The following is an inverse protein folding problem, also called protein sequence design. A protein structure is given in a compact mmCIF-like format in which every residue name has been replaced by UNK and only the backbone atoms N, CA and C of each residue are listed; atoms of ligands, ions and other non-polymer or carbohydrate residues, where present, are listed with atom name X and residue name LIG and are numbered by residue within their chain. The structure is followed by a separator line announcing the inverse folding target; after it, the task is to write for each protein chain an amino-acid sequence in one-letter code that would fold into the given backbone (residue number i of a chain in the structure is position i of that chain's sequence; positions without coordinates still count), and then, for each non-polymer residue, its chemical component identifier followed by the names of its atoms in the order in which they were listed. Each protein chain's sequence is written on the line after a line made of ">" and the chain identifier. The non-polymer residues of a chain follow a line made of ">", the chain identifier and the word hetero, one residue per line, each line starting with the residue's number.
data_IF_791942704593
#
_entry.id   IF_791942704593
#
_cell.length_a   1.000
_cell.length_b   1.000
_cell.length_c   1.000
_cell.angle_alpha   90.00
_cell.angle_beta   90.00
_cell.angle_gamma   90.00
#
_symmetry.space_group_name_H-M   'P 1'
#
loop_
_entity.id
_entity.type
_entity.pdbx_description
1 polymer ?
#
# COMPACT_ATOMS: atom_id res chain seq x y z
N UNK A 1 -6.11 -5.49 42.30
CA UNK A 1 -5.26 -4.24 41.30
C UNK A 1 -4.90 -4.38 40.33
N UNK A 2 -5.42 -4.64 38.90
CA UNK A 2 -4.86 -4.54 37.97
C UNK A 2 -4.66 -3.38 37.46
N UNK A 3 -3.66 -2.91 36.89
CA UNK A 3 -3.43 -1.70 36.27
C UNK A 3 -4.51 -1.83 35.03
N UNK A 4 -5.22 -1.59 34.50
CA UNK A 4 -5.58 -1.23 33.44
C UNK A 4 -5.04 -0.14 32.46
N UNK A 5 -4.33 -0.49 31.26
CA UNK A 5 -3.17 -0.24 30.86
C UNK A 5 -4.26 0.85 29.73
N UNK A 6 -4.15 2.32 29.89
CA UNK A 6 -5.06 3.03 29.48
C UNK A 6 -4.14 3.13 27.88
N UNK A 7 -4.18 3.02 26.87
CA UNK A 7 -3.50 3.30 25.18
C UNK A 7 -3.48 4.62 25.65
N UNK A 8 -2.41 5.34 25.07
CA UNK A 8 -1.87 6.74 25.10
C UNK A 8 -3.39 6.98 23.44
N UNK A 9 -4.31 7.95 24.03
CA UNK A 9 -4.71 8.90 22.96
C UNK A 9 -3.47 8.99 22.11
N UNK A 10 -3.22 8.93 20.83
CA UNK A 10 -2.12 9.80 19.67
C UNK A 10 -2.47 11.15 19.66
N UNK A 11 -2.09 12.21 19.90
CA UNK A 11 -1.75 13.22 19.83
C UNK A 11 -0.78 13.49 18.54
N UNK A 12 -1.19 13.75 17.55
CA UNK A 12 -0.26 14.46 16.11
C UNK A 12 0.79 13.28 15.97
N UNK A 13 0.07 12.04 15.71
CA UNK A 13 0.95 11.56 14.84
C UNK A 13 1.32 11.29 13.33
N UNK A 14 2.49 10.79 12.94
CA UNK A 14 2.48 10.87 11.28
C UNK A 14 1.76 9.46 10.97
N UNK A 15 1.58 9.97 9.76
CA UNK A 15 0.86 8.10 9.24
C UNK A 15 1.31 6.60 9.69
N UNK A 16 2.80 6.76 9.76
CA UNK A 16 3.75 5.75 10.10
C UNK A 16 3.61 5.63 11.17
N UNK A 17 3.21 6.03 12.15
CA UNK A 17 3.34 6.17 13.50
C UNK A 17 1.87 4.76 13.94
N UNK A 18 0.90 4.93 12.65
CA UNK A 18 -0.27 3.70 13.30
C UNK A 18 0.14 2.20 12.19
N UNK A 19 1.47 2.18 11.99
CA UNK A 19 1.55 0.93 11.52
C UNK A 19 1.64 0.13 12.47
N UNK A 20 0.74 -1.28 12.06
CA UNK A 20 1.27 -2.44 12.92
C UNK A 20 2.72 -3.00 13.33
N UNK A 21 3.22 -3.21 14.66
CA UNK A 21 4.95 -3.22 14.64
C UNK A 21 5.14 -4.64 13.96
N UNK A 22 3.52 -5.99 13.49
CA UNK A 22 3.80 -7.26 12.95
C UNK A 22 2.80 -7.21 12.28
N UNK A 23 3.09 -8.64 11.31
CA UNK A 23 1.79 -8.34 9.95
C UNK A 23 2.19 -8.21 8.46
N UNK A 24 1.45 -8.53 7.78
CA UNK A 24 1.45 -7.90 6.33
C UNK A 24 0.32 -7.46 6.22
N UNK A 25 0.61 -6.05 6.00
CA UNK A 25 -0.27 -4.72 5.36
C UNK A 25 -1.30 -4.98 4.19
N UNK A 26 -1.96 -5.19 3.84
CA UNK A 26 -3.02 -5.00 2.50
C UNK A 26 -3.01 -3.31 1.91
N UNK A 27 -2.66 -3.52 0.95
CA UNK A 27 -2.41 -1.76 0.66
C UNK A 27 -3.08 -1.96 -1.09
N UNK A 28 -4.20 -1.31 -1.63
CA UNK A 28 -4.50 -1.21 -2.65
C UNK A 28 -4.23 0.44 -3.33
N UNK A 29 -3.76 0.11 -4.46
CA UNK A 29 -2.95 1.43 -5.61
C UNK A 29 -4.63 1.66 -6.43
N UNK A 30 -5.24 2.54 -6.15
CA UNK A 30 -5.95 3.27 -7.30
C UNK A 30 -5.65 4.63 -7.70
N UNK A 31 -6.50 4.63 -9.04
CA UNK A 31 -6.11 6.37 -9.98
C UNK A 31 -6.04 5.51 -11.38
N UNK A 32 -6.10 6.96 -11.91
CA UNK A 32 -6.35 6.87 -13.44
C UNK A 32 -5.44 6.23 -13.94
N UNK A 33 -5.95 5.96 -15.52
CA UNK A 33 -4.80 5.68 -16.32
C UNK A 33 -4.13 6.27 -16.38
N UNK A 34 -2.30 5.86 -16.79
CA UNK A 34 -1.79 6.79 -16.78
C UNK A 34 -0.83 7.46 -15.54
N UNK A 35 -1.63 7.47 -14.52
CA UNK A 35 -1.42 8.22 -13.39
C UNK A 35 0.34 8.10 -12.60
N UNK A 36 0.85 6.95 -12.97
CA UNK A 36 1.95 6.62 -12.50
C UNK A 36 2.03 4.91 -11.63
N UNK A 37 0.63 4.90 -11.19
CA UNK A 37 0.63 3.93 -10.28
C UNK A 37 1.87 2.45 -10.13
N UNK A 38 2.33 2.02 -11.45
CA UNK A 38 2.69 0.99 -11.72
C UNK A 38 4.16 1.21 -11.89
N UNK A 39 4.43 2.35 -11.64
CA UNK A 39 5.67 3.40 -11.90
C UNK A 39 5.94 3.37 -10.37
N UNK A 40 5.54 3.90 -9.35
CA UNK A 40 5.25 4.42 -8.16
C UNK A 40 6.08 2.70 -7.38
N UNK A 41 5.12 1.98 -7.66
CA UNK A 41 5.12 -0.03 -7.28
C UNK A 41 6.36 -0.06 -7.23
N UNK A 42 6.54 -0.17 -9.04
CA UNK A 42 8.04 -0.36 -9.29
C UNK A 42 9.51 -0.22 -8.44
N UNK A 43 9.48 1.76 -8.21
CA UNK A 43 10.37 2.08 -7.84
C UNK A 43 10.32 1.80 -6.33
N UNK A 44 9.55 1.51 -5.51
CA UNK A 44 9.59 0.95 -3.94
C UNK A 44 10.06 -0.28 -3.56
N UNK A 45 9.32 -1.13 -4.94
CA UNK A 45 10.09 -2.70 -5.10
C UNK A 45 12.06 -3.17 -5.61
N UNK A 46 11.68 -2.16 -6.62
CA UNK A 46 13.02 -2.28 -6.95
C UNK A 46 14.20 -1.05 -7.12
N UNK A 47 13.56 -0.06 -6.62
CA UNK A 47 14.50 1.39 -6.77
C UNK A 47 15.42 1.94 -8.24
N UNK A 48 14.36 1.07 -9.01
CA UNK A 48 14.10 1.94 -10.12
C UNK A 48 13.42 2.30 -11.51
N UNK A 49 13.61 2.85 -11.88
CA UNK A 49 12.22 3.27 -13.01
C UNK A 49 12.23 2.01 -14.24
N UNK A 50 11.24 1.41 -14.18
CA UNK A 50 11.36 0.72 -15.00
C UNK A 50 10.20 1.28 -15.86
N UNK A 51 10.15 1.09 -17.57
CA UNK A 51 9.23 1.30 -18.33
C UNK A 51 7.99 0.65 -18.34
N UNK A 52 7.13 1.22 -17.95
CA UNK A 52 5.36 0.69 -17.54
C UNK A 52 4.57 0.37 -19.35
N UNK A 53 3.87 -0.14 -19.24
CA UNK A 53 3.18 -0.50 -20.30
C UNK A 53 1.68 -0.20 -19.25
N UNK A 54 0.38 0.28 -20.05
CA UNK A 54 -0.57 0.09 -19.11
C UNK A 54 -0.93 -1.18 -18.42
N UNK A 55 -1.49 -1.18 -17.42
CA UNK A 55 -1.99 -2.06 -16.98
C UNK A 55 -2.89 -2.26 -17.06
N UNK A 56 -3.40 -3.64 -17.37
CA UNK A 56 -4.42 -4.14 -18.85
C UNK A 56 -5.68 -4.93 -17.39
N UNK A 57 -5.12 -5.06 -16.23
CA UNK A 57 -5.72 -5.93 -14.95
C UNK A 57 -4.99 -5.44 -14.11
N UNK A 58 -4.95 -6.01 -13.17
CA UNK A 58 -3.72 -6.30 -11.94
C UNK A 58 -2.46 -6.81 -11.57
N UNK A 59 -1.84 -5.86 -10.47
CA UNK A 59 -0.35 -6.43 -10.46
C UNK A 59 -0.48 -6.64 -8.59
N UNK A 60 0.29 -7.45 -8.38
CA UNK A 60 0.32 -7.86 -7.13
C UNK A 60 1.96 -8.07 -6.69
N UNK A 61 2.13 -7.26 -5.33
CA UNK A 61 3.60 -7.64 -5.00
C UNK A 61 3.69 -7.36 -3.68
N UNK A 62 4.59 -8.43 -3.05
CA UNK A 62 5.50 -7.91 -1.68
C UNK A 62 6.52 -6.86 -1.52
N UNK A 63 6.24 -5.42 -0.95
CA UNK A 63 6.97 -4.59 -0.85
C UNK A 63 7.65 -4.64 0.82
N UNK A 64 8.89 -4.58 1.01
CA UNK A 64 9.53 -4.81 2.44
C UNK A 64 9.89 -3.29 3.40
N UNK A 65 9.63 -2.60 3.82
CA UNK A 65 9.46 -1.59 4.72
C UNK A 65 11.32 -1.17 5.01
N UNK A 66 12.01 0.01 4.60
CA UNK A 66 13.37 -0.60 4.61
C UNK A 66 13.55 1.04 5.44
N UNK A 67 12.81 1.57 5.80
CA UNK A 67 13.34 2.61 6.45
C UNK A 67 12.16 3.59 7.62
N UNK A 68 12.66 4.15 8.15
CA UNK A 68 11.57 4.37 9.72
C UNK A 68 10.94 3.40 10.46
N UNK A 69 9.89 3.74 10.61
CA UNK A 69 8.70 2.34 11.53
C UNK A 69 7.82 1.52 10.77
N UNK A 70 8.26 1.88 9.70
CA UNK A 70 8.15 0.84 8.12
C UNK A 70 8.80 -0.30 8.23
N UNK A 71 10.87 -0.45 8.92
CA UNK A 71 11.35 -1.19 8.62
C UNK A 71 11.13 -2.39 9.19
N UNK A 72 11.03 -3.35 8.77
CA UNK A 72 10.37 -5.06 8.78
C UNK A 72 9.08 -5.26 8.42
N UNK A 73 8.61 -4.53 8.05
CA UNK A 73 6.83 -4.36 8.16
C UNK A 73 6.79 -4.87 5.97
N UNK A 74 5.73 -5.95 5.92
CA UNK A 74 5.28 -6.55 4.66
C UNK A 74 4.32 -5.76 4.26
N UNK A 75 4.39 -5.52 3.09
CA UNK A 75 2.98 -5.10 2.44
C UNK A 75 3.18 -5.40 1.27
N UNK A 76 1.58 -6.04 1.15
CA UNK A 76 1.52 -6.73 0.32
C UNK A 76 0.05 -5.71 -0.91
N UNK A 77 0.76 -5.28 -1.93
CA UNK A 77 0.64 -4.27 -2.89
C UNK A 77 -0.27 -4.13 -3.76
N UNK A 78 -1.40 -4.24 -4.18
CA UNK A 78 -2.31 -4.29 -5.40
C UNK A 78 -2.48 -3.10 -6.41
N UNK A 79 -1.71 -3.02 -7.30
CA UNK A 79 -2.00 -2.06 -8.43
C UNK A 79 -3.19 -2.85 -9.70
N UNK A 80 -4.02 -1.65 -9.87
CA UNK A 80 -5.28 -1.79 -10.02
C UNK A 80 -5.24 -0.83 -11.78
N UNK A 81 -5.84 -1.88 -12.60
CA UNK A 81 -5.64 -0.79 -13.85
C UNK A 81 -6.57 0.63 -13.87
N UNK A 82 -6.60 1.56 -14.25
CA UNK A 82 -7.02 2.57 -14.11
C UNK A 82 -7.90 2.93 -15.24
N UNK A 83 -7.76 1.84 -16.19
CA UNK A 83 -8.55 2.32 -17.81
C UNK A 83 -10.25 2.07 -17.13
N UNK A 84 -10.96 3.34 -17.76
CA UNK A 84 -12.36 3.30 -17.79
C UNK A 84 -12.92 2.22 -17.68
N UNK A 85 -13.36 1.06 -17.81
CA UNK A 85 -13.41 -0.09 -18.59
C UNK A 85 -13.24 -1.32 -17.41
N UNK A 86 -11.93 -0.83 -16.26
CA UNK A 86 -11.82 -1.63 -15.35
C UNK A 86 -11.90 -0.96 -13.88
N UNK A 87 -12.59 0.59 -13.92
CA UNK A 87 -12.93 1.11 -12.93
C UNK A 87 -13.95 0.00 -12.11
N UNK A 88 -14.86 -0.35 -12.39
CA UNK A 88 -15.94 -1.36 -11.77
C UNK A 88 -15.38 -2.13 -10.66
N UNK A 89 -14.14 -2.65 -11.26
CA UNK A 89 -13.15 -4.10 -10.38
C UNK A 89 -12.99 -3.00 -8.84
N UNK A 90 -12.31 -1.86 -9.14
CA UNK A 90 -11.76 -1.23 -7.91
C UNK A 90 -13.04 -1.47 -6.50
N UNK A 91 -14.08 -1.79 -6.64
CA UNK A 91 -14.82 -2.25 -5.74
C UNK A 91 -14.56 -3.55 -4.49
N UNK A 92 -14.34 -4.45 -5.75
CA UNK A 92 -13.87 -6.09 -5.55
C UNK A 92 -12.70 -5.57 -4.90
N UNK A 93 -11.41 -5.48 -5.05
CA UNK A 93 -10.66 -5.02 -4.46
C UNK A 93 -10.85 -3.48 -2.86
N UNK A 94 -11.27 -2.82 -2.85
CA UNK A 94 -11.37 -2.75 -1.69
C UNK A 94 -12.24 -2.76 -0.10
N UNK A 95 -13.15 -4.37 -0.48
CA UNK A 95 -14.17 -4.62 0.36
C UNK A 95 -13.34 -5.57 0.88
N UNK A 96 -12.45 -4.75 2.60
CA UNK A 96 -12.09 -5.66 3.38
C UNK A 96 -12.34 -4.58 4.21
#
# INVERSE_FOLDING_TARGET
>A
MGATMVKPLVKNGNLLDALPSQGTLHVVMLGLDSAGKTTALYRLKFDQYLNTVPTIGFNCEKVQGTIGRAKGIHFLIWDVGGQEKLRPLWRSYTRF
#
